data_IF_471888463749
#
_entry.id   IF_471888463749
#
_cell.length_a   1.000
_cell.length_b   1.000
_cell.length_c   1.000
_cell.angle_alpha   90.00
_cell.angle_beta   90.00
_cell.angle_gamma   90.00
#
_symmetry.space_group_name_H-M   'P 1'
#
loop_
_entity.id
_entity.type
_entity.pdbx_description
1 polymer ?
#
# COMPACT_ATOMS: atom_id res chain seq x y z
N UNK A 1 12.53 -0.01 -18.69
CA UNK A 1 11.25 0.73 -18.50
C UNK A 1 10.07 0.62 -19.13
N UNK A 2 8.82 0.81 -18.67
CA UNK A 2 7.83 -0.30 -18.60
C UNK A 2 7.33 0.88 -20.03
N UNK A 3 6.65 -0.28 -21.20
CA UNK A 3 5.72 0.66 -22.24
C UNK A 3 4.59 1.22 -21.77
N UNK A 4 4.13 2.26 -22.30
CA UNK A 4 2.91 3.11 -22.23
C UNK A 4 1.75 1.93 -22.20
N UNK A 5 1.97 0.94 -23.41
CA UNK A 5 1.32 -0.10 -23.37
C UNK A 5 1.08 -1.25 -21.85
N UNK A 6 1.80 -1.45 -21.84
CA UNK A 6 1.86 -2.04 -20.38
C UNK A 6 1.32 -1.97 -19.12
N UNK A 7 1.47 -0.40 -19.08
CA UNK A 7 1.15 0.64 -18.08
C UNK A 7 -0.63 0.48 -18.24
N UNK A 8 -1.04 0.77 -19.77
CA UNK A 8 -2.72 0.58 -19.90
C UNK A 8 -3.42 -0.27 -19.87
N UNK A 9 -2.37 -1.29 -20.46
CA UNK A 9 -3.40 -2.87 -19.99
C UNK A 9 -3.47 -3.43 -18.58
N UNK A 10 -2.56 -3.25 -17.76
CA UNK A 10 -2.52 -3.51 -16.45
C UNK A 10 -3.24 -2.15 -15.70
N UNK A 11 -3.53 -1.07 -15.32
CA UNK A 11 -4.18 -0.01 -15.07
C UNK A 11 -5.29 -0.57 -13.48
N UNK A 12 -6.08 -1.07 -14.57
CA UNK A 12 -7.59 -1.75 -13.85
C UNK A 12 -7.48 -2.81 -12.78
N UNK A 13 -6.29 -3.33 -13.16
CA UNK A 13 -6.17 -4.55 -12.04
C UNK A 13 -5.07 -4.34 -10.93
N UNK A 14 -4.23 -3.13 -10.97
CA UNK A 14 -2.94 -2.22 -10.66
C UNK A 14 -3.75 -1.78 -9.21
N UNK A 15 -5.00 -0.92 -9.89
CA UNK A 15 -6.15 -0.07 -9.33
C UNK A 15 -7.01 -0.95 -8.39
N UNK A 16 -7.78 -2.22 -8.53
CA UNK A 16 -8.32 -3.73 -8.16
C UNK A 16 -7.64 -3.90 -6.83
N UNK A 17 -5.98 -3.82 -6.84
CA UNK A 17 -5.07 -4.59 -5.93
C UNK A 17 -5.35 -3.93 -4.59
N UNK A 18 -5.70 -2.79 -4.32
CA UNK A 18 -5.70 -1.73 -3.06
C UNK A 18 -7.72 -1.98 -2.62
N UNK A 19 -8.20 -2.09 -3.38
CA UNK A 19 -9.68 -2.05 -2.98
C UNK A 19 -10.09 -3.18 -1.64
N UNK A 20 -9.68 -3.72 -1.93
CA UNK A 20 -9.73 -4.88 -0.85
C UNK A 20 -9.03 -5.87 -0.89
N UNK A 21 -9.03 -6.98 0.55
CA UNK A 21 -8.26 -8.40 0.17
C UNK A 21 -9.18 -9.41 -0.99
N UNK A 22 -10.48 -9.08 -1.16
CA UNK A 22 -10.53 -9.80 -2.46
C UNK A 22 -10.62 -9.01 -3.72
N UNK A 23 -10.30 -7.60 -3.92
CA UNK A 23 -9.41 -6.88 -4.97
C UNK A 23 -8.21 -7.38 -5.52
N UNK A 24 -7.42 -7.60 -4.02
CA UNK A 24 -5.80 -7.72 -4.43
C UNK A 24 -5.93 -9.62 -5.07
N UNK A 25 -6.69 -10.49 -4.13
CA UNK A 25 -6.95 -11.66 -4.79
C UNK A 25 -7.05 -11.79 -5.77
N UNK A 26 -8.29 -11.26 -6.47
CA UNK A 26 -8.66 -11.30 -7.98
C UNK A 26 -7.59 -10.67 -8.98
N UNK A 27 -6.61 -9.30 -8.57
CA UNK A 27 -5.58 -8.58 -8.88
C UNK A 27 -4.37 -9.90 -9.21
N UNK A 28 -4.47 -10.59 -8.13
CA UNK A 28 -3.31 -11.33 -7.92
C UNK A 28 -3.52 -12.61 -9.07
N UNK A 29 -4.67 -13.12 -9.18
CA UNK A 29 -4.61 -14.37 -10.31
C UNK A 29 -5.17 -14.09 -11.54
N UNK A 30 -5.97 -12.86 -11.63
CA UNK A 30 -5.60 -12.44 -13.07
C UNK A 30 -4.41 -11.99 -14.03
N UNK A 31 -3.50 -11.14 -13.02
CA UNK A 31 -2.07 -10.92 -13.23
C UNK A 31 -1.17 -12.55 -13.02
N UNK A 32 -1.37 -13.64 -12.90
CA UNK A 32 -0.64 -15.10 -13.20
C UNK A 32 -0.78 -15.55 -14.33
N UNK A 33 -2.02 -15.18 -15.39
CA UNK A 33 -2.00 -15.54 -16.67
C UNK A 33 -1.92 -14.25 -17.68
N UNK A 34 -1.90 -12.95 -17.43
CA UNK A 34 -1.18 -11.71 -17.68
C UNK A 34 -0.07 -11.36 -17.93
N UNK A 35 0.88 -11.73 -16.82
CA UNK A 35 2.36 -11.45 -16.13
C UNK A 35 2.25 -9.90 -16.31
N UNK A 36 1.38 -8.85 -16.33
CA UNK A 36 1.90 -7.63 -16.32
C UNK A 36 2.65 -7.15 -15.58
N UNK A 37 3.80 -6.33 -15.38
CA UNK A 37 4.51 -6.03 -14.07
C UNK A 37 4.17 -4.76 -13.76
N UNK A 38 3.09 -4.18 -14.23
CA UNK A 38 2.66 -2.94 -13.57
C UNK A 38 2.03 -3.11 -12.47
N UNK A 39 0.76 -4.25 -12.67
CA UNK A 39 -0.33 -4.89 -11.96
C UNK A 39 0.89 -5.69 -10.97
N UNK A 40 1.97 -6.09 -11.52
CA UNK A 40 2.82 -6.91 -10.22
C UNK A 40 3.69 -6.05 -8.79
N UNK A 41 3.61 -4.61 -9.33
CA UNK A 41 4.25 -3.82 -8.57
C UNK A 41 3.17 -3.66 -7.76
N UNK A 42 2.01 -3.02 -8.17
CA UNK A 42 1.08 -2.79 -7.60
C UNK A 42 0.09 -3.96 -6.45
N UNK A 43 0.25 -4.99 -6.64
CA UNK A 43 -0.16 -6.30 -6.33
C UNK A 43 1.03 -6.02 -4.61
N UNK A 44 2.05 -6.53 -5.22
CA UNK A 44 2.92 -6.54 -4.32
C UNK A 44 3.22 -5.49 -3.24
N UNK A 45 2.91 -4.15 -3.60
CA UNK A 45 2.63 -3.06 -2.75
C UNK A 45 1.70 -3.07 -1.72
N UNK A 46 -0.34 -3.32 -2.39
CA UNK A 46 -0.87 -3.57 -1.78
C UNK A 46 -0.71 -4.18 -0.70
N UNK A 47 -0.25 -5.54 -1.45
CA UNK A 47 -0.18 -6.90 0.39
C UNK A 47 1.12 -6.47 1.00
N UNK A 48 1.83 -5.45 0.72
CA UNK A 48 3.39 -5.32 1.58
C UNK A 48 2.13 -4.19 2.81
N UNK A 49 1.35 -3.44 2.35
CA UNK A 49 0.63 -2.60 2.60
C UNK A 49 -0.21 -3.05 4.09
N UNK A 50 -0.68 -4.58 3.66
CA UNK A 50 -1.94 -4.98 4.15
C UNK A 50 -1.28 -5.69 5.48
N UNK A 51 0.01 -6.91 4.68
CA UNK A 51 0.97 -7.07 6.14
C UNK A 51 1.03 -5.97 7.24
N UNK A 52 2.36 -4.89 6.49
CA UNK A 52 2.49 -4.21 7.68
C UNK A 52 1.32 -3.74 8.40
N UNK A 53 -0.21 -3.21 8.03
CA UNK A 53 -1.41 -3.12 9.16
C UNK A 53 -1.60 -4.42 10.27
N UNK A 54 -1.06 -5.65 9.48
CA UNK A 54 -0.92 -6.20 10.46
C UNK A 54 -0.66 -6.59 11.63
N UNK A 55 0.87 -6.41 11.09
CA UNK A 55 2.25 -6.58 11.78
C UNK A 55 1.99 -5.02 13.27
N UNK A 56 1.58 -3.67 12.74
CA UNK A 56 1.62 -2.86 13.72
C UNK A 56 0.02 -3.01 14.50
N UNK A 57 -1.32 -3.67 13.74
CA UNK A 57 -2.12 -3.78 15.16
C UNK A 57 -1.78 -4.35 15.49
N UNK A 58 -1.03 -5.58 15.86
CA UNK A 58 -0.79 -6.93 16.63
C UNK A 58 0.34 -5.87 17.94
N UNK A 59 1.27 -5.15 17.31
CA UNK A 59 2.06 -4.39 17.94
C UNK A 59 1.17 -3.19 18.85
N UNK A 60 0.88 -2.45 18.45
CA UNK A 60 -0.27 -1.53 18.95
C UNK A 60 -1.22 -2.12 19.91
N UNK A 61 -2.12 -2.99 19.83
CA UNK A 61 -2.55 -4.04 20.79
C UNK A 61 -2.07 -4.60 21.96
N UNK A 62 -0.88 -4.88 22.22
CA UNK A 62 -0.10 -5.38 23.06
C UNK A 62 0.00 -3.89 24.23
N UNK A 63 0.57 -2.82 23.09
CA UNK A 63 0.77 -1.89 24.07
C UNK A 63 -0.34 -1.00 24.65
N UNK A 64 -1.64 -0.69 23.80
CA UNK A 64 -2.95 -0.68 24.42
C UNK A 64 -3.35 -1.35 25.78
N UNK A 65 -3.10 -2.57 25.50
CA UNK A 65 -3.60 -3.53 27.00
C UNK A 65 -2.63 -3.27 28.28
N UNK A 66 -1.37 -2.36 28.08
CA UNK A 66 0.02 -1.91 28.93
C UNK A 66 -1.04 -0.68 29.69
N UNK A 67 -0.87 0.60 28.15
CA UNK A 67 -1.17 1.94 28.61
C UNK A 67 -1.99 2.52 28.74
N UNK A 68 -3.34 1.40 28.65
CA UNK A 68 -4.76 1.99 28.71
C UNK A 68 -4.87 3.20 27.40
N UNK A 69 -4.44 3.12 26.28
CA UNK A 69 -4.81 4.18 25.42
C UNK A 69 -5.50 3.72 24.19
N UNK A 70 -6.92 3.50 24.39
CA UNK A 70 -7.29 3.05 22.88
C UNK A 70 -7.72 3.61 21.74
N UNK A 71 -7.35 4.43 21.78
CA UNK A 71 -7.37 5.60 20.62
C UNK A 71 -6.03 4.94 19.21
N UNK A 72 -4.87 4.36 20.00
CA UNK A 72 -4.11 4.23 19.20
C UNK A 72 -4.07 3.31 18.26
N UNK A 73 -5.27 2.17 18.07
CA UNK A 73 -5.69 0.98 17.49
C UNK A 73 -6.20 1.53 16.12
N UNK A 74 -7.33 3.26 16.43
CA UNK A 74 -7.96 3.82 14.69
C UNK A 74 -7.22 4.30 14.22
N UNK A 75 -5.87 5.19 15.01
CA UNK A 75 -4.63 5.58 13.33
C UNK A 75 -4.02 4.51 13.09
N UNK A 76 -3.61 2.92 13.49
CA UNK A 76 -2.93 2.32 12.46
C UNK A 76 -4.12 2.05 11.57
N UNK A 77 -5.69 1.74 11.54
CA UNK A 77 -6.44 1.99 10.46
C UNK A 77 -6.47 2.95 9.25
N UNK A 78 -6.31 4.27 9.75
CA UNK A 78 -6.55 5.75 9.25
C UNK A 78 -5.04 5.66 8.30
N UNK A 79 -3.98 5.22 9.02
CA UNK A 79 -2.86 5.12 8.08
C UNK A 79 -2.85 4.60 7.17
N UNK A 80 -3.29 2.97 7.43
CA UNK A 80 -3.24 2.26 6.12
C UNK A 80 -4.27 2.63 5.23
N UNK A 81 -5.70 3.20 6.06
CA UNK A 81 -5.81 3.78 4.91
C UNK A 81 -6.01 5.02 3.52
N UNK A 82 -5.03 5.39 4.50
CA UNK A 82 -4.24 6.67 3.34
C UNK A 82 -2.91 5.92 2.64
N UNK A 83 -2.03 5.06 2.89
CA UNK A 83 -1.47 4.36 2.45
C UNK A 83 -2.35 4.06 1.00
N UNK A 84 -3.31 3.00 1.06
CA UNK A 84 -4.14 2.25 0.44
C UNK A 84 -4.94 3.28 -0.78
N UNK A 85 -5.00 4.51 -0.60
CA UNK A 85 -5.46 5.73 -1.32
C UNK A 85 -4.23 6.08 -1.87
N UNK A 86 -3.01 6.55 -1.42
CA UNK A 86 -1.98 6.88 -1.96
C UNK A 86 -1.79 5.50 -3.27
N UNK A 87 -1.74 4.71 -2.89
CA UNK A 87 -1.08 3.59 -4.00
C UNK A 87 -2.09 3.70 -4.95
N UNK A 88 -3.77 3.84 -5.12
CA UNK A 88 -4.52 4.10 -6.03
C UNK A 88 -4.14 4.97 -6.91
N UNK A 89 -4.20 5.96 -5.99
CA UNK A 89 -3.49 7.29 -6.81
C UNK A 89 -2.26 7.25 -7.83
N UNK A 90 -1.41 6.75 -7.52
CA UNK A 90 0.30 6.53 -8.19
C UNK A 90 -0.85 5.09 -9.40
N UNK A 91 -0.84 4.20 -8.99
CA UNK A 91 -1.90 2.98 -9.68
C UNK A 91 -2.40 3.96 -11.27
N UNK A 92 -3.92 4.72 -10.50
CA UNK A 92 -4.32 5.82 -11.91
C UNK A 92 -3.47 6.48 -12.15
N UNK A 93 -2.47 6.93 -12.34
CA UNK A 93 -1.19 8.08 -13.07
C UNK A 93 -0.44 7.03 -13.59
N UNK A 94 -0.18 6.20 -13.79
CA UNK A 94 0.89 4.80 -14.52
C UNK A 94 1.95 5.25 -13.27
N UNK A 95 1.83 5.12 -12.45
CA UNK A 95 3.48 5.32 -11.43
C UNK A 95 3.46 4.36 -10.19
N UNK A 96 4.60 3.49 -10.80
CA UNK A 96 5.36 2.91 -9.83
C UNK A 96 5.88 3.14 -8.87
N UNK A 97 5.29 4.17 -8.03
CA UNK A 97 5.80 5.11 -7.43
C UNK A 97 5.95 4.01 -5.63
N UNK A 98 6.71 4.02 -4.78
CA UNK A 98 6.80 3.67 -3.46
C UNK A 98 5.29 4.64 -2.28
N UNK A 99 4.79 3.92 -1.61
CA UNK A 99 3.97 5.48 -0.60
C UNK A 99 4.91 5.12 0.45
N UNK A 100 4.44 6.32 1.29
CA UNK A 100 5.41 7.18 1.91
C UNK A 100 5.34 6.39 3.04
N UNK A 101 6.52 5.43 3.91
CA UNK A 101 6.39 4.56 5.04
C UNK A 101 7.22 5.68 6.13
N UNK A 102 6.79 5.71 7.15
CA UNK A 102 6.75 6.80 8.34
C UNK A 102 8.75 6.92 8.35
N UNK A 103 9.36 5.92 8.18
CA UNK A 103 10.97 6.11 8.41
C UNK A 103 11.22 7.27 7.15
N UNK A 104 10.75 6.76 5.62
CA UNK A 104 11.19 7.66 4.98
C UNK A 104 10.76 9.47 4.54
N UNK A 105 9.69 9.12 5.20
CA UNK A 105 9.13 10.63 5.51
C UNK A 105 9.93 11.64 6.64
N UNK A 106 9.72 10.57 7.59
CA UNK A 106 11.02 11.89 8.94
C UNK A 106 12.32 12.32 7.92
N UNK A 107 12.85 10.83 7.03
CA UNK A 107 13.95 11.32 6.73
C UNK A 107 14.46 12.10 5.55
N UNK A 108 13.33 12.39 4.80
CA UNK A 108 13.03 13.54 4.05
C UNK A 108 13.03 15.03 4.16
N UNK A 109 11.75 15.09 5.49
CA UNK A 109 11.47 16.08 6.37
C UNK A 109 12.85 16.94 6.94
N UNK A 110 13.56 16.24 7.75
CA UNK A 110 14.84 15.60 8.68
C UNK A 110 16.27 16.45 7.32
N UNK A 111 16.01 15.74 6.54
CA UNK A 111 17.34 16.58 4.94
C UNK A 111 16.79 17.78 5.24
N UNK A 112 16.12 18.37 5.45
CA UNK A 112 15.55 19.99 5.18
C UNK A 112 15.63 21.02 6.27
N UNK A 113 16.03 20.28 7.04
CA UNK A 113 16.66 20.65 8.90
C UNK A 113 17.62 20.91 8.90
N UNK A 114 18.81 20.29 8.00
CA UNK A 114 20.37 20.12 8.29
C UNK A 114 21.21 21.19 7.26
#
# INVERSE_FOLDING_TARGET
METNKTVEEGKTMAIIAYVTLIGLIIAFISNNSSRNEFTSYHIRQSLGIILLSIILSFVVSILVSIIYIPFLSNLVYVISLILMILGIMNAAQGEKKPVPVVGSFFADIFKNFG
#
